data_IF_095464931637
#
_entry.id   IF_095464931637
#
_cell.length_a   1.000
_cell.length_b   1.000
_cell.length_c   1.000
_cell.angle_alpha   90.00
_cell.angle_beta   90.00
_cell.angle_gamma   90.00
#
_symmetry.space_group_name_H-M   'P 1'
#
loop_
_entity.id
_entity.type
_entity.pdbx_description
1 polymer ?
#
# COMPACT_ATOMS: atom_id res chain seq x y z
N UNK A 1 8.19 13.26 -24.40
CA UNK A 1 7.36 12.23 -25.31
C UNK A 1 5.98 12.94 -24.74
N UNK A 2 4.77 12.95 -25.52
CA UNK A 2 3.60 13.30 -25.20
C UNK A 2 3.04 11.75 -25.10
N UNK A 3 2.37 11.80 -23.57
CA UNK A 3 1.91 10.37 -23.33
C UNK A 3 0.01 10.94 -22.99
N UNK A 4 -0.98 9.99 -22.77
CA UNK A 4 -2.23 9.96 -22.38
C UNK A 4 -2.52 10.57 -21.44
N UNK A 5 -2.89 11.68 -20.51
CA UNK A 5 -3.28 12.11 -19.09
C UNK A 5 -4.69 11.87 -19.35
N UNK A 6 -4.82 10.28 -18.70
CA UNK A 6 -6.27 9.43 -18.64
C UNK A 6 -6.95 10.40 -17.66
N UNK A 7 -6.26 10.13 -16.17
CA UNK A 7 -7.04 11.01 -15.22
C UNK A 7 -7.50 12.32 -14.94
N UNK A 8 -7.16 12.80 -16.16
CA UNK A 8 -6.98 14.42 -16.68
C UNK A 8 -8.16 14.41 -17.39
N UNK A 9 -8.48 13.44 -18.58
CA UNK A 9 -9.63 13.88 -19.36
C UNK A 9 -11.12 14.23 -19.02
N UNK A 10 -11.49 14.75 -19.73
CA UNK A 10 -13.08 14.70 -19.83
C UNK A 10 -14.03 13.86 -18.98
N UNK A 11 -14.33 13.71 -17.90
CA UNK A 11 -15.65 12.91 -17.48
C UNK A 11 -16.60 12.27 -18.52
N UNK A 12 -17.08 11.12 -19.03
CA UNK A 12 -18.19 10.51 -19.27
C UNK A 12 -19.50 11.34 -18.99
N UNK A 13 -19.47 12.38 -17.94
CA UNK A 13 -20.76 12.91 -17.35
C UNK A 13 -20.75 14.68 -17.43
N UNK A 14 -21.51 15.19 -17.97
CA UNK A 14 -21.55 16.54 -18.23
C UNK A 14 -22.88 16.83 -16.81
N UNK A 15 -22.76 18.15 -17.16
CA UNK A 15 -23.64 19.04 -16.26
C UNK A 15 -23.89 18.68 -14.94
N UNK A 16 -23.01 17.38 -14.08
CA UNK A 16 -22.49 16.91 -12.70
C UNK A 16 -23.80 17.77 -11.49
N UNK A 17 -23.60 19.25 -11.85
CA UNK A 17 -24.31 19.90 -10.68
C UNK A 17 -26.28 19.90 -11.04
N UNK A 18 -26.49 19.78 -12.25
CA UNK A 18 -27.91 19.19 -12.63
C UNK A 18 -28.18 18.20 -11.69
N UNK A 19 -27.60 17.10 -12.17
CA UNK A 19 -28.22 16.12 -11.48
C UNK A 19 -28.79 15.62 -10.27
N UNK A 20 -29.39 14.67 -10.05
CA UNK A 20 -30.46 14.38 -8.67
C UNK A 20 -29.09 13.61 -7.62
N UNK A 21 -29.10 13.70 -6.15
CA UNK A 21 -28.61 13.14 -5.70
C UNK A 21 -28.22 11.71 -6.26
N UNK A 22 -29.28 10.52 -6.60
CA UNK A 22 -29.54 9.29 -6.84
C UNK A 22 -28.38 9.23 -8.28
N UNK A 23 -28.58 9.99 -9.12
CA UNK A 23 -27.99 10.15 -10.06
C UNK A 23 -26.28 9.99 -10.15
N UNK A 24 -25.83 11.16 -9.05
CA UNK A 24 -24.48 11.63 -8.56
C UNK A 24 -24.23 9.81 -8.38
N UNK A 25 -24.81 9.62 -7.31
CA UNK A 25 -24.01 8.41 -6.26
C UNK A 25 -24.24 6.76 -7.14
N UNK A 26 -24.69 7.19 -7.95
CA UNK A 26 -25.49 5.90 -9.20
C UNK A 26 -24.49 5.56 -10.22
N UNK A 27 -24.14 7.22 -10.74
CA UNK A 27 -23.03 7.00 -11.36
C UNK A 27 -21.69 7.03 -11.17
N UNK A 28 -21.06 7.52 -10.25
CA UNK A 28 -19.86 7.61 -9.07
C UNK A 28 -20.00 5.79 -8.80
N UNK A 29 -20.89 5.16 -8.18
CA UNK A 29 -20.60 4.01 -8.45
C UNK A 29 -20.55 2.89 -9.46
N UNK A 30 -21.30 3.54 -11.04
CA UNK A 30 -21.02 2.80 -11.89
C UNK A 30 -19.51 2.55 -12.28
N UNK A 31 -18.25 4.42 -12.18
CA UNK A 31 -16.96 4.22 -12.33
C UNK A 31 -16.18 3.57 -11.38
N UNK A 32 -16.55 3.07 -10.28
CA UNK A 32 -16.24 2.74 -9.43
C UNK A 32 -15.92 0.86 -10.01
N UNK A 33 -17.11 0.37 -10.22
CA UNK A 33 -16.85 -0.84 -10.70
C UNK A 33 -16.47 -1.43 -11.53
N UNK A 34 -15.46 -0.22 -12.06
CA UNK A 34 -14.68 -0.57 -13.57
C UNK A 34 -13.36 -0.88 -12.37
N UNK A 35 -12.83 -0.05 -11.41
CA UNK A 35 -11.36 0.29 -10.91
C UNK A 35 -10.88 -1.72 -10.66
N UNK A 36 -11.83 -1.98 -9.82
CA UNK A 36 -10.91 -4.45 -10.09
C UNK A 36 -10.75 -4.36 -11.16
N UNK A 37 -11.86 -4.25 -12.48
CA UNK A 37 -11.01 -4.82 -13.64
C UNK A 37 -9.83 -4.35 -14.31
N UNK A 38 -9.43 -2.81 -13.91
CA UNK A 38 -8.29 -2.18 -14.17
C UNK A 38 -6.93 -2.78 -13.37
N UNK A 39 -7.17 -2.89 -12.46
CA UNK A 39 -5.89 -4.22 -11.39
C UNK A 39 -6.24 -5.11 -11.87
N UNK A 40 -6.68 -5.84 -12.27
CA UNK A 40 -6.98 -7.57 -12.82
C UNK A 40 -6.39 -7.49 -13.65
N UNK A 41 -5.95 -6.80 -14.87
CA UNK A 41 -4.94 -6.48 -15.80
C UNK A 41 -3.56 -6.70 -15.55
N UNK A 42 -3.84 -5.78 -14.47
CA UNK A 42 -2.33 -5.37 -14.39
C UNK A 42 -1.08 -6.72 -13.00
N UNK A 43 -2.24 -7.40 -12.65
CA UNK A 43 -1.62 -8.19 -11.98
C UNK A 43 -0.14 -9.10 -12.08
N UNK A 44 0.22 -9.44 -13.46
CA UNK A 44 1.15 -9.92 -13.54
C UNK A 44 2.75 -8.91 -13.06
N UNK A 45 2.26 -7.79 -13.29
CA UNK A 45 3.36 -6.88 -13.02
C UNK A 45 3.69 -6.67 -11.66
N UNK A 46 2.22 -6.86 -10.12
CA UNK A 46 2.10 -7.03 -9.23
C UNK A 46 3.15 -7.73 -8.59
N UNK A 47 3.03 -9.16 -9.68
CA UNK A 47 3.42 -10.50 -9.43
C UNK A 47 5.25 -10.17 -9.07
N UNK A 48 5.73 -10.00 -10.19
CA UNK A 48 6.63 -9.32 -9.72
C UNK A 48 7.39 -8.81 -9.40
N UNK A 49 6.70 -7.59 -8.78
CA UNK A 49 7.17 -6.16 -8.02
C UNK A 49 7.29 -7.33 -6.47
N UNK A 50 5.98 -7.93 -5.73
CA UNK A 50 5.86 -8.45 -5.16
C UNK A 50 7.15 -9.57 -4.53
N UNK A 51 7.56 -10.30 -5.78
CA UNK A 51 8.66 -11.74 -6.02
C UNK A 51 9.97 -10.62 -5.42
N UNK A 52 10.15 -9.63 -5.70
CA UNK A 52 11.24 -8.79 -5.38
C UNK A 52 11.56 -8.41 -4.30
N UNK A 53 10.42 -7.30 -3.54
CA UNK A 53 10.07 -7.15 -2.27
C UNK A 53 10.28 -8.43 -1.38
N UNK A 54 9.93 -9.55 -1.81
CA UNK A 54 10.11 -10.69 -0.83
C UNK A 54 11.33 -11.21 -0.46
N UNK A 55 12.27 -10.89 -1.45
CA UNK A 55 13.68 -11.20 -1.48
C UNK A 55 14.29 -10.05 -0.98
N UNK A 56 13.92 -8.52 -1.13
CA UNK A 56 14.29 -7.89 -0.42
C UNK A 56 14.42 -7.72 1.56
N UNK A 57 13.40 -7.89 1.53
CA UNK A 57 13.12 -8.43 2.97
C UNK A 57 13.38 -9.66 3.59
N UNK A 58 13.81 -10.70 3.25
CA UNK A 58 14.31 -11.58 3.75
C UNK A 58 15.67 -11.42 3.95
N UNK A 59 16.60 -10.39 2.97
CA UNK A 59 17.86 -10.20 3.64
C UNK A 59 17.38 -8.73 4.71
N UNK A 60 16.73 -8.60 4.86
CA UNK A 60 16.68 -7.51 6.03
C UNK A 60 16.62 -5.91 5.35
N UNK A 61 15.88 -6.16 4.32
CA UNK A 61 15.61 -4.71 3.71
C UNK A 61 14.17 -4.26 4.01
N UNK A 62 13.76 -3.00 3.80
CA UNK A 62 12.68 -2.56 3.95
C UNK A 62 11.81 -1.85 2.73
N UNK A 63 10.18 -1.87 2.90
CA UNK A 63 9.45 -1.35 1.74
C UNK A 63 8.99 0.06 2.29
N UNK A 64 9.50 0.62 1.16
CA UNK A 64 8.95 2.63 1.29
C UNK A 64 8.12 2.76 0.24
N UNK A 65 7.09 3.26 0.59
CA UNK A 65 6.22 3.99 0.23
C UNK A 65 6.16 5.41 0.07
N UNK A 66 6.51 6.15 -0.73
CA UNK A 66 6.43 7.90 -1.23
C UNK A 66 5.28 8.22 -2.06
N UNK A 67 4.76 9.46 -2.09
CA UNK A 67 3.85 10.13 -2.80
C UNK A 67 3.80 11.42 -1.83
N UNK A 68 2.68 12.50 -3.12
CA UNK A 68 2.10 13.29 -2.56
C UNK A 68 0.54 13.32 -2.38
N UNK A 69 0.26 14.17 -1.87
CA UNK A 69 -1.53 14.09 -1.81
C UNK A 69 -2.11 12.63 -1.31
N UNK A 70 -3.02 12.75 -2.15
CA UNK A 70 -4.05 11.02 -1.46
C UNK A 70 -3.63 10.16 -2.20
N UNK A 71 -2.03 10.07 -3.04
CA UNK A 71 -1.08 8.93 -3.23
C UNK A 71 -0.38 9.03 -1.70
N UNK A 72 0.24 9.38 -1.69
CA UNK A 72 1.33 9.44 0.11
C UNK A 72 0.03 9.31 1.38
N UNK A 73 -0.87 9.72 1.30
CA UNK A 73 -1.44 9.00 2.66
C UNK A 73 -2.27 8.09 2.14
N UNK A 74 -2.43 7.31 1.19
CA UNK A 74 -2.62 5.82 0.95
C UNK A 74 -1.74 4.92 1.02
N UNK A 75 -0.07 5.52 0.92
CA UNK A 75 0.97 4.89 1.25
C UNK A 75 0.95 4.94 2.82
N UNK A 76 0.96 5.84 3.40
CA UNK A 76 0.91 5.67 4.90
C UNK A 76 0.28 5.45 5.51
N UNK A 77 -0.95 5.00 5.07
CA UNK A 77 -2.32 4.30 5.06
C UNK A 77 -2.17 2.24 5.34
N UNK A 78 -1.71 2.16 4.22
CA UNK A 78 -1.17 0.80 4.16
C UNK A 78 0.02 0.40 5.30
N UNK A 79 1.28 1.12 5.53
CA UNK A 79 2.12 1.18 5.69
C UNK A 79 1.75 1.10 7.29
N UNK A 80 0.85 1.87 7.70
CA UNK A 80 0.47 1.91 9.18
C UNK A 80 -0.20 0.42 9.71
N UNK A 81 -1.19 0.57 8.99
CA UNK A 81 -2.12 -1.20 9.31
C UNK A 81 -0.56 -3.02 9.03
N UNK A 82 0.51 -2.75 8.34
CA UNK A 82 1.59 -3.67 8.75
C UNK A 82 1.80 -4.05 10.12
N UNK A 83 2.64 -3.22 10.82
CA UNK A 83 2.49 -4.05 12.35
C UNK A 83 1.33 -4.48 13.15
N UNK A 84 -0.31 -3.87 13.34
CA UNK A 84 -0.97 -4.83 13.98
C UNK A 84 -1.66 -5.95 13.38
N UNK A 85 -1.22 -6.11 11.85
CA UNK A 85 -1.74 -7.25 11.01
C UNK A 85 -1.19 -8.52 11.06
N UNK A 86 0.06 -7.77 11.02
CA UNK A 86 1.32 -8.95 10.63
C UNK A 86 2.26 -9.04 11.20
N UNK A 87 2.83 -9.02 12.49
CA UNK A 87 3.04 -8.47 13.80
C UNK A 87 4.74 -7.90 13.29
N UNK A 88 5.36 -7.50 12.63
CA UNK A 88 6.21 -6.58 11.94
C UNK A 88 6.44 -5.80 12.43
N UNK A 89 7.99 -4.70 12.47
CA UNK A 89 7.99 -3.73 12.85
C UNK A 89 7.42 -2.41 12.21
N UNK A 90 7.60 -1.32 12.70
CA UNK A 90 7.00 -0.16 11.78
C UNK A 90 7.84 -0.22 10.70
N UNK A 91 9.04 -0.54 10.90
CA UNK A 91 10.45 0.06 9.57
C UNK A 91 10.37 -0.55 8.67
N UNK A 92 9.11 -1.97 8.68
CA UNK A 92 9.48 -3.13 7.61
C UNK A 92 8.93 -2.75 6.62
N UNK A 93 7.93 -1.68 6.40
CA UNK A 93 6.91 -0.92 5.84
C UNK A 93 6.73 0.76 6.25
N UNK A 94 7.27 1.48 5.14
CA UNK A 94 7.13 2.89 5.64
C UNK A 94 6.53 3.64 4.37
N UNK A 95 6.04 4.74 5.16
CA UNK A 95 5.01 5.20 4.16
C UNK A 95 5.76 6.81 4.52
N UNK A 96 6.01 7.74 3.34
CA UNK A 96 6.49 8.58 3.15
C UNK A 96 5.43 9.45 2.24
N UNK A 97 5.22 10.98 2.92
CA UNK A 97 4.56 12.15 2.01
C UNK A 97 5.04 13.43 2.27
N UNK A 98 4.93 13.57 0.73
CA UNK A 98 5.42 15.28 0.43
C UNK A 98 4.78 16.25 1.05
N UNK A 99 5.81 17.13 2.18
CA UNK A 99 5.57 18.05 3.24
C UNK A 99 5.43 17.08 4.57
N UNK A 100 5.81 15.91 4.80
CA UNK A 100 6.07 15.56 5.91
C UNK A 100 4.49 15.28 6.71
N UNK A 101 4.53 15.10 8.46
CA UNK A 101 3.70 14.42 8.68
C UNK A 101 2.53 15.60 8.79
N UNK A 102 2.71 17.26 8.57
CA UNK A 102 1.59 17.98 8.18
C UNK A 102 1.01 17.18 6.86
N UNK A 103 1.05 17.11 6.28
CA UNK A 103 0.59 16.66 4.44
C UNK A 103 -0.66 15.36 4.80
N UNK A 104 -0.41 14.91 5.80
CA UNK A 104 -1.26 13.40 6.55
C UNK A 104 -2.83 14.33 6.63
N UNK A 105 -2.92 15.39 7.16
CA UNK A 105 -4.25 16.10 8.17
C UNK A 105 -4.05 17.15 6.59
N UNK A 106 -3.18 18.25 6.30
CA UNK A 106 -3.49 19.26 5.44
C UNK A 106 -2.74 18.77 4.18
N UNK A 107 -3.53 19.79 3.48
CA UNK A 107 -2.77 19.79 2.10
C UNK A 107 -1.07 20.92 2.12
N UNK A 108 -0.45 20.26 1.75
CA UNK A 108 0.95 21.11 1.48
C UNK A 108 1.04 21.80 0.43
N UNK A 109 1.15 23.09 0.09
CA UNK A 109 1.53 23.14 -1.07
C UNK A 109 2.42 23.68 -1.86
N UNK A 110 2.67 23.15 -3.18
CA UNK A 110 3.77 23.06 -3.93
C UNK A 110 4.95 21.70 -2.94
N UNK A 111 4.67 20.92 -1.99
CA UNK A 111 5.38 20.18 -1.44
C UNK A 111 5.67 19.04 -2.91
N UNK A 112 4.71 18.72 -3.27
CA UNK A 112 4.41 17.91 -4.28
C UNK A 112 5.45 18.33 -5.72
N UNK A 113 5.90 19.39 -6.03
CA UNK A 113 7.02 19.86 -7.00
C UNK A 113 8.17 20.38 -6.72
N UNK A 114 8.55 19.66 -5.53
CA UNK A 114 10.33 19.77 -5.42
C UNK A 114 11.31 18.31 -5.77
N UNK A 115 12.02 19.09 -6.48
CA UNK A 115 12.56 17.27 -6.97
C UNK A 115 13.65 17.37 -5.98
N UNK A 116 14.19 17.84 -4.87
CA UNK A 116 15.19 17.16 -3.81
C UNK A 116 14.53 16.46 -2.62
N UNK A 117 13.26 17.39 -2.39
CA UNK A 117 12.86 16.58 -0.83
C UNK A 117 12.25 15.05 -0.77
N UNK A 118 11.80 14.84 -1.69
CA UNK A 118 11.70 12.83 -1.98
C UNK A 118 12.99 12.18 -1.55
N UNK A 119 14.30 12.29 -1.97
CA UNK A 119 16.02 11.97 -2.12
C UNK A 119 16.27 12.28 0.05
N UNK A 120 16.00 13.42 -0.05
CA UNK A 120 16.06 14.00 1.36
C UNK A 120 15.19 13.35 2.10
N UNK A 121 14.37 12.76 2.00
CA UNK A 121 13.29 12.56 3.08
C UNK A 121 13.84 10.86 3.16
N UNK A 122 13.92 10.05 2.01
CA UNK A 122 14.21 8.83 1.95
C UNK A 122 15.77 8.65 2.60
N UNK A 123 16.86 9.73 2.52
CA UNK A 123 18.43 10.28 3.09
C UNK A 123 18.17 9.64 4.15
N UNK A 124 16.98 10.31 5.39
CA UNK A 124 17.36 10.70 6.27
C UNK A 124 16.43 9.13 7.40
N UNK A 125 16.12 8.23 6.48
CA UNK A 125 16.35 6.89 6.94
C UNK A 125 16.75 5.82 6.29
N UNK A 126 18.34 6.52 6.43
CA UNK A 126 19.54 5.92 5.70
C UNK A 126 19.12 4.50 4.52
N UNK A 127 18.30 5.03 3.28
CA UNK A 127 18.08 3.95 2.59
C UNK A 127 19.34 3.22 2.12
N UNK A 128 19.13 2.33 1.79
CA UNK A 128 20.34 1.25 0.90
C UNK A 128 19.76 0.49 -0.42
N UNK A 129 20.77 -0.02 -0.96
CA UNK A 129 20.07 -1.27 -1.76
C UNK A 129 19.40 -2.64 -1.47
N UNK A 130 19.45 -2.42 -0.38
CA UNK A 130 18.68 -3.80 0.27
C UNK A 130 16.88 -3.57 0.42
N UNK A 131 16.67 -2.12 0.39
CA UNK A 131 15.42 -1.42 -0.08
C UNK A 131 14.41 -0.86 -1.00
N UNK A 132 13.52 -1.46 -0.96
CA UNK A 132 12.23 -1.36 -2.22
C UNK A 132 12.08 0.33 -2.28
N UNK A 133 11.83 0.70 -3.07
CA UNK A 133 10.90 2.19 -3.14
C UNK A 133 10.07 2.23 -3.84
N UNK A 134 8.59 2.17 -4.34
CA UNK A 134 7.37 2.39 -4.48
C UNK A 134 7.24 4.22 -4.47
N UNK A 135 6.91 4.73 -5.65
CA UNK A 135 6.54 5.74 -5.94
C UNK A 135 5.20 5.81 -6.43
N UNK A 136 4.19 6.41 -6.02
CA UNK A 136 3.07 6.29 -5.91
C UNK A 136 2.13 8.36 -6.31
N UNK A 137 1.98 8.10 -7.61
CA UNK A 137 1.28 9.52 -8.08
C UNK A 137 0.26 8.90 -9.48
N UNK A 138 -0.96 9.93 -9.06
CA UNK A 138 -2.06 9.12 -10.49
C UNK A 138 -1.72 9.62 -11.38
N UNK A 139 -0.95 11.11 -11.50
CA UNK A 139 -0.78 11.88 -12.74
C UNK A 139 0.23 10.88 -13.66
N UNK A 140 1.26 10.47 -12.73
CA UNK A 140 2.47 9.94 -13.42
C UNK A 140 4.17 10.99 -13.41
N UNK A 141 3.53 12.55 -12.89
CA UNK A 141 4.23 13.48 -13.38
C UNK A 141 4.85 14.48 -12.12
N UNK A 142 4.70 13.94 -10.96
CA UNK A 142 4.76 14.65 -9.50
C UNK A 142 6.36 14.31 -10.09
N UNK A 143 7.07 16.07 -9.52
CA UNK A 143 8.48 15.48 -9.36
C UNK A 143 9.35 15.20 -8.02
N UNK A 144 8.42 15.10 -6.82
CA UNK A 144 8.94 14.69 -5.52
C UNK A 144 9.33 13.43 -5.86
N UNK A 145 8.46 12.45 -6.33
CA UNK A 145 8.08 11.14 -6.65
C UNK A 145 8.95 10.67 -7.47
N UNK A 146 9.23 11.54 -8.48
CA UNK A 146 10.10 11.01 -9.81
C UNK A 146 11.48 11.17 -9.79
N UNK A 147 11.72 11.85 -9.31
CA UNK A 147 13.57 12.66 -8.89
C UNK A 147 14.19 12.02 -7.68
N UNK A 148 13.44 11.11 -6.80
CA UNK A 148 13.43 10.65 -5.78
C UNK A 148 13.75 8.74 -6.56
N UNK A 149 12.94 8.79 -7.28
CA UNK A 149 13.13 7.37 -8.10
C UNK A 149 14.31 7.38 -9.06
N UNK A 150 14.70 8.79 -9.70
CA UNK A 150 16.02 8.54 -10.28
C UNK A 150 16.92 8.31 -9.48
N UNK A 151 16.88 9.23 -8.52
CA UNK A 151 18.15 8.92 -8.02
C UNK A 151 18.24 7.39 -7.09
N UNK A 152 17.01 7.01 -6.48
CA UNK A 152 17.04 5.64 -6.48
C UNK A 152 17.80 4.80 -7.49
N UNK A 153 17.43 4.55 -8.45
CA UNK A 153 18.22 4.08 -9.81
C UNK A 153 19.34 4.09 -10.07
N UNK A 154 19.79 5.96 -9.87
CA UNK A 154 21.46 5.58 -10.12
C UNK A 154 22.41 5.20 -8.91
N UNK A 155 21.48 4.38 -7.86
CA UNK A 155 22.67 3.80 -6.78
C UNK A 155 21.75 2.38 -6.67
N UNK A 156 21.38 1.95 -7.55
CA UNK A 156 21.18 0.63 -7.34
C UNK A 156 19.80 0.23 -6.30
N UNK A 157 19.22 1.12 -5.70
CA UNK A 157 18.01 0.89 -5.07
C UNK A 157 16.89 0.35 -5.92
N UNK A 158 16.69 -0.94 -5.71
CA UNK A 158 15.17 -1.11 -6.49
C UNK A 158 13.63 -0.07 -6.42
N UNK A 159 13.13 -0.06 -7.62
CA UNK A 159 12.35 0.97 -7.89
C UNK A 159 10.90 0.29 -8.23
N UNK A 160 9.90 0.80 -7.65
CA UNK A 160 8.07 0.00 -8.19
C UNK A 160 7.53 1.46 -8.15
N UNK A 161 6.45 1.86 -9.00
CA UNK A 161 5.56 2.71 -9.09
C UNK A 161 3.96 2.51 -9.24
N UNK A 162 3.18 2.98 -8.80
CA UNK A 162 1.88 3.14 -9.17
C UNK A 162 1.21 4.77 -9.54
N UNK A 163 0.61 4.00 -11.05
CA UNK A 163 0.49 5.56 -11.78
C UNK A 163 -0.91 4.64 -12.60
N UNK A 164 -1.63 5.72 -12.56
CA UNK A 164 -3.14 5.41 -13.94
C UNK A 164 -2.83 6.24 -15.03
N UNK A 165 -1.41 6.31 -15.58
CA UNK A 165 -1.29 6.81 -17.08
C UNK A 165 -0.02 6.17 -17.75
N UNK A 166 -0.42 5.74 -18.36
CA UNK A 166 0.37 4.66 -19.61
C UNK A 166 1.42 5.44 -19.80
N UNK A 167 2.71 4.81 -19.90
CA UNK A 167 3.79 5.63 -20.12
C UNK A 167 4.35 7.16 -19.76
N UNK A 168 3.64 7.25 -18.65
CA UNK A 168 4.25 8.48 -17.90
C UNK A 168 5.76 8.54 -17.84
N UNK A 169 6.18 9.73 -17.08
CA UNK A 169 7.29 9.78 -16.71
C UNK A 169 7.82 8.98 -15.33
N UNK A 170 7.08 9.05 -14.50
CA UNK A 170 6.86 8.21 -13.26
C UNK A 170 7.05 6.09 -13.60
N UNK A 171 6.11 5.64 -14.84
CA UNK A 171 6.24 4.86 -14.82
C UNK A 171 7.49 4.56 -16.08
N UNK A 172 7.58 5.39 -16.45
CA UNK A 172 9.35 5.09 -17.20
C UNK A 172 10.58 5.25 -16.78
N UNK A 173 10.26 5.75 -15.55
CA UNK A 173 11.38 5.85 -14.29
C UNK A 173 11.58 4.71 -13.46
N UNK A 174 10.46 4.22 -12.77
CA UNK A 174 10.50 2.66 -11.95
C UNK A 174 11.11 1.33 -13.37
N UNK A 175 11.61 0.84 -12.01
CA UNK A 175 12.19 -0.52 -12.50
C UNK A 175 10.56 -1.56 -12.85
N UNK A 176 9.87 -1.65 -11.97
CA UNK A 176 8.77 -2.40 -11.67
C UNK A 176 7.90 -1.08 -11.84
N UNK A 177 6.86 -0.93 -13.06
CA UNK A 177 5.89 -0.08 -12.97
C UNK A 177 4.62 -0.56 -13.07
N UNK A 178 3.84 -0.47 -12.08
CA UNK A 178 2.13 -0.66 -11.93
C UNK A 178 1.67 0.17 -12.56
N UNK A 179 0.69 0.22 -13.98
CA UNK A 179 -0.35 1.29 -14.02
C UNK A 179 -1.72 0.45 -14.64
N UNK A 180 -2.57 0.62 -13.55
CA UNK A 180 -3.80 0.59 -13.24
C UNK A 180 -4.55 1.88 -14.47
N UNK A 181 -4.92 1.48 -15.73
CA UNK A 181 -5.52 2.20 -16.64
C UNK A 181 -6.90 2.33 -16.28
N UNK A 182 -7.53 3.46 -15.00
CA UNK A 182 -8.83 3.40 -14.50
C UNK A 182 -10.24 4.51 -15.12
N UNK A 183 -9.21 5.08 -16.61
CA UNK A 183 -9.91 6.35 -17.43
C UNK A 183 -9.85 7.17 -16.43
N UNK A 184 -10.78 7.91 -17.38
CA UNK A 184 -10.90 9.41 -16.70
C UNK A 184 -12.56 9.38 -15.37
N UNK A 185 -11.41 10.47 -14.67
CA UNK A 185 -12.41 10.59 -12.58
C UNK A 185 -13.63 11.20 -13.44
N UNK A 186 -14.75 10.32 -12.74
CA UNK A 186 -16.12 11.21 -13.04
C UNK A 186 -16.56 12.56 -12.23
N UNK A 187 -15.24 13.04 -11.42
CA UNK A 187 -14.91 15.03 -11.78
C UNK A 187 -13.70 14.59 -12.36
N UNK A 188 -13.18 15.57 -13.09
CA UNK A 188 -12.16 15.65 -14.26
C UNK A 188 -11.05 16.21 -13.61
N UNK A 189 -10.27 15.30 -13.23
CA UNK A 189 -9.02 15.20 -12.63
C UNK A 189 -8.87 15.07 -11.05
N UNK A 190 -9.99 14.97 -10.74
CA UNK A 190 -10.28 14.38 -8.78
C UNK A 190 -9.98 13.12 -8.89
N UNK A 191 -8.64 12.42 -9.12
CA UNK A 191 -7.91 11.52 -9.06
C UNK A 191 -7.76 10.62 -7.44
N UNK A 192 -7.98 11.70 -6.75
CA UNK A 192 -8.76 11.06 -5.27
C UNK A 192 -9.65 10.10 -5.13
N UNK A 193 -10.31 10.29 -6.46
CA UNK A 193 -11.67 8.55 -6.69
C UNK A 193 -11.30 7.47 -7.31
N UNK A 194 -11.52 7.26 -8.28
CA UNK A 194 -10.98 5.86 -8.78
C UNK A 194 -9.56 5.51 -8.99
N UNK A 195 -8.54 6.24 -9.46
CA UNK A 195 -7.53 6.64 -9.25
C UNK A 195 -6.62 5.91 -7.93
N UNK A 196 -7.35 6.74 -6.74
CA UNK A 196 -6.91 6.45 -5.23
C UNK A 196 -7.50 5.27 -5.06
N UNK A 197 -8.65 4.95 -5.65
CA UNK A 197 -9.00 3.09 -4.94
C UNK A 197 -7.98 2.34 -5.51
N UNK A 198 -7.46 2.57 -7.22
CA UNK A 198 -6.81 1.64 -8.00
C UNK A 198 -5.50 1.38 -6.97
N UNK A 199 -4.86 2.77 -6.66
CA UNK A 199 -3.74 2.68 -5.65
C UNK A 199 -3.97 2.05 -4.20
N UNK A 200 -5.15 2.06 -3.55
CA UNK A 200 -5.17 1.87 -2.63
C UNK A 200 -5.33 -0.36 -2.38
N UNK A 201 -6.14 -0.54 -3.74
CA UNK A 201 -5.86 -2.33 -3.98
C UNK A 201 -4.80 -2.79 -4.67
N UNK A 202 -4.38 -2.17 -5.36
CA UNK A 202 -2.89 -2.43 -5.42
C UNK A 202 -1.67 -2.61 -4.26
N UNK A 203 -1.98 -1.36 -3.51
CA UNK A 203 -1.08 -1.61 -2.30
C UNK A 203 -1.16 -2.73 -1.31
N UNK A 204 -2.72 -3.01 -0.74
CA UNK A 204 -2.99 -3.86 -0.17
C UNK A 204 -2.88 -5.03 -0.67
N UNK A 205 -2.82 -5.32 -2.06
CA UNK A 205 -2.73 -6.55 -2.48
C UNK A 205 -0.72 -6.95 -2.75
N UNK A 206 -0.09 -5.45 -2.75
CA UNK A 206 1.04 -5.99 -2.28
C UNK A 206 2.10 -6.00 -1.08
N UNK A 207 1.34 -5.33 0.31
CA UNK A 207 1.46 -5.91 1.48
C UNK A 207 1.43 -7.02 1.95
N UNK A 208 -0.01 -7.46 1.58
CA UNK A 208 -0.50 -8.32 1.87
C UNK A 208 -0.10 -9.94 1.43
N UNK A 209 0.44 -9.53 -0.13
CA UNK A 209 0.79 -10.70 -0.43
C UNK A 209 2.56 -11.08 -0.26
N UNK A 210 3.25 -10.17 0.06
CA UNK A 210 4.33 -10.00 0.38
C UNK A 210 4.35 -10.47 1.95
N UNK A 211 3.62 -10.11 3.01
CA UNK A 211 3.37 -11.14 4.06
C UNK A 211 3.19 -12.27 4.21
N UNK A 212 2.55 -12.64 3.67
CA UNK A 212 2.09 -13.95 3.64
C UNK A 212 2.99 -14.63 2.78
N UNK A 213 3.94 -14.44 1.75
CA UNK A 213 5.00 -15.29 1.46
C UNK A 213 6.18 -15.13 2.56
N UNK A 214 6.21 -14.46 3.32
CA UNK A 214 6.95 -13.47 4.17
C UNK A 214 6.86 -15.07 5.66
N UNK A 215 5.61 -15.60 5.84
CA UNK A 215 4.83 -16.40 6.17
C UNK A 215 4.40 -15.91 7.41
N UNK A 216 3.72 -14.84 7.30
CA UNK A 216 3.20 -14.26 8.59
C UNK A 216 2.12 -14.55 8.92
N UNK A 217 0.97 -15.35 7.66
CA UNK A 217 -0.06 -15.64 7.96
C UNK A 217 -0.04 -16.86 7.90
N UNK A 218 -1.01 -17.89 8.30
CA UNK A 218 -1.54 -19.43 8.48
C UNK A 218 -2.84 -19.74 8.10
N UNK A 219 -2.86 -20.27 6.59
CA UNK A 219 -4.07 -20.74 5.74
C UNK A 219 -4.36 -19.68 5.69
N UNK A 220 -6.03 -18.98 6.34
CA UNK A 220 -6.42 -17.66 5.83
C UNK A 220 -6.26 -16.53 7.45
N UNK A 221 -5.46 -17.03 8.30
CA UNK A 221 -5.69 -16.50 9.54
C UNK A 221 -4.18 -15.61 10.15
N UNK A 222 -4.48 -14.45 10.80
CA UNK A 222 -3.51 -13.39 10.93
C UNK A 222 -2.64 -13.84 12.37
N UNK A 223 -1.84 -15.37 12.18
CA UNK A 223 -1.44 -15.51 13.73
C UNK A 223 -0.22 -15.07 14.12
N UNK A 224 0.23 -13.90 13.56
CA UNK A 224 1.38 -12.59 13.84
C UNK A 224 0.73 -11.47 14.37
N UNK A 225 -0.56 -11.50 14.33
CA UNK A 225 -1.40 -9.93 14.59
C UNK A 225 -0.49 -9.51 16.49
N UNK A 226 -0.64 -8.26 16.27
CA UNK A 226 -0.72 -7.87 17.54
C UNK A 226 -1.50 -7.90 18.63
N UNK A 227 -1.18 -8.07 19.81
CA UNK A 227 -2.61 -7.63 20.57
C UNK A 227 -2.77 -6.77 21.61
N UNK A 228 -3.06 -5.40 20.86
CA UNK A 228 -3.32 -4.31 21.19
C UNK A 228 -4.78 -3.63 21.97
N UNK A 229 -5.57 -4.63 21.84
CA UNK A 229 -6.77 -4.38 22.30
C UNK A 229 -7.62 -5.90 22.52
N UNK A 230 -8.98 -5.34 23.02
CA UNK A 230 -9.59 -6.92 23.79
C UNK A 230 -10.19 -7.17 22.65
N UNK A 231 -10.76 -6.83 21.54
CA UNK A 231 -10.99 -7.51 20.15
C UNK A 231 -10.07 -8.50 19.25
N UNK A 232 -8.87 -8.07 19.44
CA UNK A 232 -7.57 -8.76 18.76
C UNK A 232 -7.47 -10.02 20.22
N UNK A 233 -7.14 -9.27 21.57
CA UNK A 233 -6.88 -10.82 22.23
C UNK A 233 -8.34 -12.02 21.92
N UNK A 234 -9.32 -11.53 22.20
CA UNK A 234 -10.63 -12.31 21.87
C UNK A 234 -10.34 -13.09 20.66
N UNK A 235 -9.53 -12.57 19.42
CA UNK A 235 -10.01 -13.17 18.31
C UNK A 235 -8.59 -14.28 17.92
N UNK A 236 -7.80 -13.72 18.88
CA UNK A 236 -6.17 -14.97 19.36
C UNK A 236 -7.00 -15.75 19.56
N UNK A 237 -7.57 -15.43 21.03
CA UNK A 237 -8.06 -16.79 21.80
C UNK A 237 -8.47 -17.60 21.06
N UNK A 238 -9.95 -17.58 20.51
CA UNK A 238 -10.61 -18.19 19.18
C UNK A 238 -9.81 -18.89 18.16
N UNK A 239 -9.00 -18.05 18.05
CA UNK A 239 -7.78 -19.12 16.86
C UNK A 239 -7.42 -20.35 17.49
N UNK A 240 -6.42 -19.87 18.97
CA UNK A 240 -5.95 -20.83 19.35
C UNK A 240 -6.98 -22.18 19.87
N UNK A 241 -8.31 -21.31 20.77
CA UNK A 241 -9.20 -22.72 20.91
C UNK A 241 -9.05 -23.38 19.22
N UNK A 242 -10.05 -23.26 18.31
CA UNK A 242 -10.18 -23.92 17.09
C UNK A 242 -8.87 -24.54 16.80
N UNK A 243 -7.66 -24.16 16.58
CA UNK A 243 -6.17 -24.78 16.17
C UNK A 243 -5.92 -25.99 17.30
N UNK A 244 -6.34 -26.22 18.67
CA UNK A 244 -5.94 -26.83 19.66
C UNK A 244 -7.01 -27.97 19.94
N UNK A 245 -8.21 -27.13 19.80
CA UNK A 245 -9.43 -27.81 20.47
C UNK A 245 -9.01 -27.89 22.06
N UNK A 246 -9.52 -27.03 22.52
CA UNK A 246 -9.28 -26.85 24.15
C UNK A 246 -9.97 -25.36 24.44
N UNK A 247 -10.62 -25.20 25.75
CA UNK A 247 -11.56 -24.69 26.41
C UNK A 247 -10.44 -22.70 26.16
N UNK A 248 -11.68 -22.00 25.83
CA UNK A 248 -11.37 -20.51 25.88
C UNK A 248 -10.53 -20.56 27.53
N UNK A 249 -10.69 -20.50 28.69
CA UNK A 249 -9.60 -20.00 29.25
C UNK A 249 -8.09 -20.63 29.37
N UNK A 250 -7.87 -21.46 28.68
CA UNK A 250 -7.11 -22.20 28.58
C UNK A 250 -5.98 -21.78 27.44
N UNK A 251 -6.97 -21.71 26.19
CA UNK A 251 -6.36 -20.71 25.03
C UNK A 251 -5.79 -19.25 25.45
N UNK A 252 -6.61 -18.51 26.21
CA UNK A 252 -6.41 -17.44 26.55
C UNK A 252 -5.35 -17.32 27.52
N UNK A 253 -5.21 -17.96 27.99
CA UNK A 253 -3.87 -17.94 29.02
C UNK A 253 -3.02 -18.34 28.73
N UNK A 254 -2.65 -19.40 27.01
CA UNK A 254 -1.63 -19.44 26.59
C UNK A 254 -1.19 -18.26 25.49
N UNK A 255 -2.03 -17.81 25.16
CA UNK A 255 -2.16 -16.50 24.17
C UNK A 255 -1.44 -15.57 25.29
N UNK A 256 -2.01 -14.85 26.28
CA UNK A 256 -1.08 -14.21 27.18
C UNK A 256 0.17 -14.21 27.63
N UNK A 257 0.41 -15.74 27.89
CA UNK A 257 1.58 -15.93 28.18
C UNK A 257 2.65 -15.51 27.08
N UNK A 258 2.31 -15.86 26.14
CA UNK A 258 3.22 -16.05 25.16
C UNK A 258 2.98 -14.59 23.75
N UNK A 259 2.12 -14.07 23.83
CA UNK A 259 2.01 -13.07 23.29
C UNK A 259 1.94 -13.16 22.05
N UNK A 260 1.47 -14.12 21.28
CA UNK A 260 1.36 -14.53 19.72
C UNK A 260 0.42 -16.16 19.98
N UNK A 261 -0.25 -15.78 18.67
CA UNK A 261 -0.93 -17.04 18.75
C UNK A 261 -0.01 -17.98 17.47
N UNK A 262 0.38 -17.80 17.04
CA UNK A 262 1.55 -18.54 16.49
C UNK A 262 2.91 -18.87 17.75
N UNK A 263 3.46 -18.38 18.44
CA UNK A 263 4.34 -18.84 20.00
C UNK A 263 3.17 -19.68 21.01
N UNK A 264 2.28 -19.17 20.43
CA UNK A 264 1.59 -20.08 21.75
C UNK A 264 0.83 -21.26 21.41
N UNK A 265 0.40 -21.68 20.29
CA UNK A 265 0.16 -23.07 19.59
C UNK A 265 1.08 -23.68 19.63
N UNK A 266 3.12 -23.29 19.11
CA UNK A 266 4.34 -23.76 19.04
C UNK A 266 4.47 -24.34 20.52
N UNK A 267 4.63 -23.88 21.46
CA UNK A 267 5.01 -23.76 22.94
C UNK A 267 4.01 -25.18 23.49
N UNK A 268 2.48 -25.19 22.66
CA UNK A 268 1.63 -26.31 23.34
C UNK A 268 2.16 -27.25 23.32
N UNK A 269 2.33 -27.79 21.29
CA UNK A 269 3.17 -28.54 20.82
C UNK A 269 4.39 -29.12 21.41
N UNK A 270 5.33 -28.33 22.01
CA UNK A 270 6.32 -28.85 22.63
C UNK A 270 6.64 -29.41 24.06
N UNK A 271 5.73 -29.00 24.64
CA UNK A 271 5.42 -29.15 26.25
C UNK A 271 4.17 -30.39 26.33
N UNK A 272 3.76 -31.01 25.07
CA UNK A 272 3.01 -32.59 25.08
C UNK A 272 4.06 -33.72 24.65
#
# INVERSE_FOLDING_TARGET
MTFTRTTEQDSHYDHLEKMTTTELLSNINQEDKTVPNAVEKIIPHIEKLVDVIVLKLKKGGRLFYMGAGTSGRLGVVDASECPPTFGVSPETVIGIIAGGDDAIRNAVEFAEDSSTQGWEDLSSHNISDNDVVIGIAASGTTPYVISALEKCNARNITTGCITCNEGSPLALTAVYPIVPIVGPEFVTGSSRMKAGTAQKLVLNMISTATMIKLGHIKGNKMVDMQLSNEKLVQRGTNMIMTSLDIPEKEANTLLLTYGSVRKAIHEYHAHK
#
